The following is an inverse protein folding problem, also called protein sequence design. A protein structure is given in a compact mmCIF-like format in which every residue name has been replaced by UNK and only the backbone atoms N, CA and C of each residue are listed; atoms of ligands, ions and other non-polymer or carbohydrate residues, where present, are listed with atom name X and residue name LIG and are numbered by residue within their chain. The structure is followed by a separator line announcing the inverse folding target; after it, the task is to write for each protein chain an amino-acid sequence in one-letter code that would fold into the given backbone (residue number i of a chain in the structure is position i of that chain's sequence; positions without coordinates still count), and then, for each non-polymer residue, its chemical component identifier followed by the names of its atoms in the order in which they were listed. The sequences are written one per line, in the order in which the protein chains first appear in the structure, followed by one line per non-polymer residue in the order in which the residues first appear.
data_IF_693761970666
#
_entry.id   IF_693761970666
#
_cell.length_a   1.000
_cell.length_b   1.000
_cell.length_c   1.000
_cell.angle_alpha   90.00
_cell.angle_beta   90.00
_cell.angle_gamma   90.00
#
_symmetry.space_group_name_H-M   'P 1'
#
loop_
_entity.id
_entity.type
_entity.pdbx_description
1 polymer ?
#
# COMPACT_ATOMS: atom_id res chain seq x y z
N UNK A 1 0.03 15.37 -12.77
CA UNK A 1 0.10 14.14 -12.82
C UNK A 1 -0.99 13.19 -12.56
N UNK A 2 -1.27 12.36 -13.12
CA UNK A 2 -2.62 11.12 -12.53
C UNK A 2 -1.98 9.86 -11.88
N UNK A 3 -2.46 9.72 -10.83
CA UNK A 3 -1.89 8.34 -9.76
C UNK A 3 -2.83 7.17 -9.84
N UNK A 4 -2.71 5.84 -10.15
CA UNK A 4 -3.71 5.34 -9.45
C UNK A 4 -3.24 4.67 -8.20
N UNK A 5 -4.18 4.28 -6.88
CA UNK A 5 -3.76 3.63 -5.59
C UNK A 5 -4.42 2.47 -5.40
N UNK A 6 -3.93 1.49 -5.21
CA UNK A 6 -4.78 0.21 -4.30
C UNK A 6 -3.86 -0.44 -3.39
N UNK A 7 -4.39 -1.14 -2.58
CA UNK A 7 -4.04 -1.60 -1.29
C UNK A 7 -4.54 -3.03 -1.17
N UNK A 8 -3.90 -3.85 -0.16
CA UNK A 8 -4.51 -4.88 0.55
C UNK A 8 -4.72 -6.15 -0.82
N UNK A 9 -4.08 -6.37 -1.26
CA UNK A 9 -4.14 -7.10 -2.60
C UNK A 9 -4.33 -8.69 -1.77
N UNK A 10 -3.60 -9.21 -0.78
CA UNK A 10 -3.52 -10.59 0.01
C UNK A 10 -3.48 -11.57 -1.05
N UNK A 11 -2.98 -11.94 -1.56
CA UNK A 11 -2.74 -13.06 -2.78
C UNK A 11 -2.26 -13.97 -1.66
N UNK A 12 -2.89 -15.12 -2.06
CA UNK A 12 -2.20 -16.29 -1.48
C UNK A 12 -3.80 -16.58 0.12
N UNK A 13 -4.42 -15.39 0.02
CA UNK A 13 -5.29 -16.10 0.93
C UNK A 13 -6.78 -16.99 0.66
N UNK A 14 -7.14 -17.54 1.76
CA UNK A 14 -7.59 -18.96 1.55
C UNK A 14 -7.20 -20.14 1.51
N UNK A 15 -5.84 -20.03 1.92
CA UNK A 15 -4.91 -21.16 1.37
C UNK A 15 -4.59 -21.16 -0.19
N UNK A 16 -4.40 -19.98 -0.73
CA UNK A 16 -4.28 -19.87 -2.64
C UNK A 16 -5.35 -20.86 -3.21
N UNK A 17 -6.64 -20.65 -2.78
CA UNK A 17 -7.67 -20.65 -3.09
C UNK A 17 -7.64 -20.52 -4.63
N UNK A 18 -7.78 -21.15 -5.79
CA UNK A 18 -7.69 -21.16 -7.03
C UNK A 18 -8.68 -20.65 -7.76
N UNK A 19 -10.25 -20.47 -7.16
CA UNK A 19 -10.88 -19.97 -7.65
C UNK A 19 -10.91 -18.08 -7.31
N UNK A 20 -10.53 -18.44 -6.11
CA UNK A 20 -10.10 -16.78 -5.65
C UNK A 20 -9.01 -16.05 -6.14
N UNK A 21 -7.84 -16.71 -6.37
CA UNK A 21 -6.75 -16.08 -6.90
C UNK A 21 -7.13 -15.88 -8.47
N UNK A 22 -7.83 -16.38 -9.17
CA UNK A 22 -8.32 -16.40 -10.69
C UNK A 22 -9.12 -15.03 -10.74
N UNK A 23 -10.01 -14.69 -9.33
CA UNK A 23 -10.91 -13.93 -9.42
C UNK A 23 -10.26 -12.45 -9.42
N UNK A 24 -9.09 -12.30 -8.64
CA UNK A 24 -7.85 -11.67 -8.17
C UNK A 24 -7.39 -11.02 -9.49
N UNK A 25 -7.16 -11.98 -10.32
CA UNK A 25 -6.26 -11.34 -11.48
C UNK A 25 -7.32 -11.27 -12.48
N UNK A 26 -8.46 -11.30 -12.48
CA UNK A 26 -9.57 -10.98 -13.70
C UNK A 26 -9.42 -9.33 -13.25
N UNK A 27 -9.68 -9.11 -12.12
CA UNK A 27 -9.75 -7.79 -11.24
C UNK A 27 -8.61 -7.21 -12.44
N UNK A 28 -7.04 -7.23 -11.99
CA UNK A 28 -6.58 -6.63 -13.13
C UNK A 28 -6.54 -6.48 -14.48
N UNK A 29 -6.65 -8.14 -14.88
CA UNK A 29 -6.91 -8.38 -16.42
C UNK A 29 -8.13 -7.29 -16.98
N UNK A 30 -9.35 -7.33 -16.37
CA UNK A 30 -10.64 -7.00 -16.79
C UNK A 30 -10.74 -5.74 -16.60
N UNK A 31 -10.61 -5.10 -15.09
CA UNK A 31 -11.13 -4.20 -14.62
C UNK A 31 -9.97 -2.97 -14.44
N UNK A 32 -9.12 -3.25 -14.06
CA UNK A 32 -7.94 -1.73 -13.27
C UNK A 32 -6.97 -1.70 -14.54
N UNK A 33 -6.60 -3.00 -15.35
CA UNK A 33 -5.74 -2.58 -16.69
C UNK A 33 -6.49 -1.49 -17.65
N UNK A 34 -7.27 -1.97 -18.27
CA UNK A 34 -8.47 -0.91 -18.89
C UNK A 34 -8.33 0.52 -18.39
N UNK A 35 -9.34 0.53 -16.89
CA UNK A 35 -9.51 1.59 -16.18
C UNK A 35 -7.97 2.30 -16.60
N UNK A 36 -6.80 2.14 -16.39
CA UNK A 36 -5.89 2.99 -16.27
C UNK A 36 -5.61 3.34 -17.49
N UNK A 37 -5.69 2.29 -18.21
CA UNK A 37 -5.00 2.88 -19.98
C UNK A 37 -6.19 3.91 -20.37
N UNK A 38 -7.59 3.80 -20.28
CA UNK A 38 -8.80 4.49 -20.73
C UNK A 38 -8.28 6.12 -20.22
N UNK A 39 -7.85 6.02 -18.68
CA UNK A 39 -7.73 7.25 -18.45
C UNK A 39 -6.02 7.64 -18.50
N UNK A 40 -5.51 6.88 -18.85
CA UNK A 40 -3.99 7.48 -19.92
C UNK A 40 -2.64 7.69 -18.50
N UNK A 41 -3.61 6.86 -17.07
CA UNK A 41 -2.99 6.48 -15.71
C UNK A 41 -1.36 5.69 -16.07
N UNK A 42 -0.09 6.16 -15.74
CA UNK A 42 0.89 5.46 -15.97
C UNK A 42 1.47 5.12 -14.75
N UNK A 43 1.32 5.45 -13.65
CA UNK A 43 1.49 5.24 -11.92
C UNK A 43 0.69 4.22 -10.98
N UNK A 44 0.90 3.16 -10.92
CA UNK A 44 0.07 2.39 -9.92
C UNK A 44 1.17 2.41 -8.90
N UNK A 45 0.22 3.13 -7.47
CA UNK A 45 0.63 3.13 -6.04
C UNK A 45 -0.14 1.74 -5.41
N UNK A 46 0.77 1.15 -4.78
CA UNK A 46 0.28 0.03 -4.24
C UNK A 46 0.37 -0.01 -2.83
N UNK A 47 -0.17 -0.11 -2.38
CA UNK A 47 -0.08 0.52 -0.40
C UNK A 47 -0.06 -0.48 0.48
N UNK A 48 1.06 -1.59 0.34
CA UNK A 48 1.56 -2.83 1.48
C UNK A 48 0.21 -4.29 1.08
N UNK A 49 0.63 -5.03 1.71
CA UNK A 49 -0.17 -6.04 1.76
C UNK A 49 -0.84 -6.73 0.75
N UNK A 50 0.22 -7.05 -0.06
CA UNK A 50 0.59 -7.97 -1.72
C UNK A 50 0.13 -9.16 -1.35
N UNK A 51 0.44 -9.77 -0.38
CA UNK A 51 0.51 -11.12 -0.01
C UNK A 51 -0.15 -11.50 1.06
N UNK A 52 -0.64 -12.25 1.63
CA UNK A 52 -2.24 -12.21 3.22
C UNK A 52 -0.99 -13.06 3.93
N UNK A 53 0.07 -13.87 3.52
CA UNK A 53 0.51 -14.63 4.55
C UNK A 53 2.50 -14.13 4.90
N UNK A 54 2.62 -14.07 6.03
CA UNK A 54 4.18 -13.86 6.48
C UNK A 54 5.19 -14.40 5.99
N UNK A 55 5.01 -15.84 6.45
CA UNK A 55 5.62 -17.14 7.30
C UNK A 55 6.18 -17.50 5.90
N UNK A 56 5.24 -17.64 4.67
CA UNK A 56 5.83 -18.28 3.56
C UNK A 56 4.79 -18.07 2.27
N UNK A 57 5.41 -17.85 1.66
CA UNK A 57 4.48 -17.44 -0.03
C UNK A 57 4.28 -19.21 -0.35
N UNK A 58 3.14 -19.19 -1.19
CA UNK A 58 3.04 -20.28 -1.96
C UNK A 58 3.68 -20.55 -3.24
N UNK A 59 4.30 -20.88 -3.70
CA UNK A 59 5.21 -20.96 -4.95
C UNK A 59 4.54 -21.16 -6.20
N UNK A 60 3.55 -21.42 -6.22
CA UNK A 60 2.04 -21.43 -7.85
C UNK A 60 1.79 -19.44 -7.28
N UNK A 61 1.73 -19.07 -6.31
CA UNK A 61 0.93 -17.97 -6.26
C UNK A 61 2.59 -17.01 -6.60
N UNK A 62 3.23 -16.70 -5.86
CA UNK A 62 4.57 -16.03 -6.02
C UNK A 62 4.92 -15.93 -7.82
N UNK A 63 4.73 -17.23 -8.03
CA UNK A 63 4.91 -16.92 -9.72
C UNK A 63 3.95 -16.24 -10.70
N UNK A 64 2.43 -16.66 -9.96
CA UNK A 64 1.31 -15.54 -10.76
C UNK A 64 1.33 -14.38 -10.00
N UNK A 65 2.08 -13.69 -9.12
CA UNK A 65 1.71 -12.51 -8.89
C UNK A 65 3.43 -12.20 -9.50
N UNK A 66 4.20 -12.96 -9.23
CA UNK A 66 5.72 -12.06 -10.62
C UNK A 66 5.30 -11.87 -11.50
N UNK A 67 4.30 -13.04 -12.09
CA UNK A 67 3.50 -12.75 -13.68
C UNK A 67 2.72 -11.55 -13.75
N UNK A 68 2.14 -11.43 -13.00
CA UNK A 68 1.42 -10.11 -13.45
C UNK A 68 1.96 -8.86 -13.09
N UNK A 69 3.05 -8.93 -12.16
CA UNK A 69 3.71 -7.23 -12.16
C UNK A 69 4.96 -7.57 -13.14
N UNK A 70 5.08 -8.06 -14.05
CA UNK A 70 6.05 -8.20 -15.36
C UNK A 70 5.31 -8.55 -16.38
N UNK A 71 4.11 -8.50 -16.49
CA UNK A 71 3.36 -9.02 -17.46
C UNK A 71 2.48 -7.97 -18.12
N UNK A 72 1.18 -8.45 -16.79
CA UNK A 72 0.11 -7.33 -17.51
C UNK A 72 0.38 -6.39 -17.02
N UNK A 73 1.05 -5.25 -16.11
CA UNK A 73 1.37 -4.68 -15.20
C UNK A 73 2.98 -3.85 -15.93
N UNK A 74 3.48 -4.45 -16.74
CA UNK A 74 5.05 -3.81 -17.26
C UNK A 74 4.88 -2.27 -18.04
N UNK A 75 3.53 -1.78 -18.46
CA UNK A 75 3.20 -0.82 -19.20
C UNK A 75 3.21 0.33 -17.82
N UNK A 76 3.42 -0.10 -16.67
CA UNK A 76 3.05 0.99 -15.57
C UNK A 76 4.17 0.97 -14.94
N UNK A 77 4.74 1.93 -14.02
CA UNK A 77 5.29 2.11 -13.03
C UNK A 77 4.54 1.79 -11.71
N UNK A 78 5.14 0.75 -11.35
CA UNK A 78 4.59 0.43 -9.99
C UNK A 78 5.63 0.95 -8.98
N UNK A 79 4.85 1.93 -7.66
CA UNK A 79 5.43 2.31 -6.43
C UNK A 79 5.10 1.51 -5.67
N UNK A 80 5.63 0.28 -4.62
CA UNK A 80 5.04 -0.56 -3.89
C UNK A 80 5.46 -0.26 -2.70
N UNK A 81 5.06 0.19 -1.34
CA UNK A 81 5.59 -0.29 0.10
C UNK A 81 5.23 -1.43 0.75
N UNK A 82 6.03 -1.78 1.21
CA UNK A 82 5.84 -2.83 2.22
C UNK A 82 4.81 -3.20 3.43
N UNK A 83 3.88 -3.55 3.50
CA UNK A 83 2.57 -4.01 4.33
C UNK A 83 3.39 -5.06 5.73
N UNK A 84 2.09 -4.97 6.70
CA UNK A 84 2.77 -5.75 7.49
C UNK A 84 2.29 -7.10 7.26
N UNK A 85 1.83 -7.63 6.39
CA UNK A 85 1.59 -9.27 5.88
C UNK A 85 2.90 -9.63 4.91
N UNK A 86 3.46 -8.79 4.33
CA UNK A 86 4.49 -8.52 3.19
C UNK A 86 6.05 -8.66 4.52
N UNK A 87 5.74 -8.58 5.29
CA UNK A 87 7.14 -8.76 5.91
C UNK A 87 7.22 -10.37 6.90
N UNK A 88 8.58 -10.97 6.83
CA UNK A 88 8.54 -12.32 7.92
C UNK A 88 8.82 -11.86 9.47
N UNK A 89 9.53 -11.01 9.55
CA UNK A 89 9.92 -10.43 11.14
C UNK A 89 9.07 -9.25 11.22
N UNK A 90 8.29 -9.34 12.73
CA UNK A 90 7.39 -8.53 13.18
C UNK A 90 8.24 -7.06 13.17
N UNK A 91 9.73 -6.79 13.50
CA UNK A 91 10.44 -6.05 14.19
C UNK A 91 11.16 -5.37 12.93
N UNK A 92 11.55 -6.09 12.17
CA UNK A 92 12.00 -5.16 10.27
C UNK A 92 11.27 -5.54 9.43
N UNK A 93 11.67 -4.36 8.27
CA UNK A 93 10.86 -4.42 6.79
C UNK A 93 11.90 -5.00 6.04
N UNK A 94 13.04 -5.32 6.74
CA UNK A 94 14.37 -5.85 5.69
C UNK A 94 14.15 -7.40 4.55
N UNK A 95 13.27 -8.11 5.87
CA UNK A 95 13.09 -9.38 4.99
C UNK A 95 11.46 -9.40 4.79
N UNK A 96 11.33 -9.69 3.35
CA UNK A 96 9.72 -9.35 3.25
C UNK A 96 9.93 -9.76 1.63
N UNK A 97 8.34 -10.72 1.18
CA UNK A 97 7.65 -10.92 0.31
C UNK A 97 8.45 -10.56 -1.13
N UNK A 98 8.75 -8.77 -1.41
CA UNK A 98 8.17 -8.07 -2.30
C UNK A 98 9.95 -8.20 -2.91
N UNK A 99 11.17 -8.89 -2.18
CA UNK A 99 12.03 -8.66 -2.92
C UNK A 99 12.45 -9.09 -4.22
N UNK A 100 11.66 -10.57 -4.41
CA UNK A 100 11.77 -10.34 -6.22
C UNK A 100 10.86 -9.68 -7.12
N UNK A 101 9.84 -8.63 -6.47
CA UNK A 101 8.87 -7.72 -7.55
C UNK A 101 9.78 -6.71 -7.77
N UNK A 102 10.84 -6.29 -6.46
CA UNK A 102 11.98 -4.93 -6.65
C UNK A 102 12.97 -5.54 -8.02
N UNK A 103 12.88 -6.82 -8.18
CA UNK A 103 13.61 -7.03 -9.27
C UNK A 103 13.45 -6.33 -10.52
N UNK A 104 12.00 -6.35 -10.83
CA UNK A 104 11.14 -5.55 -12.23
C UNK A 104 11.61 -4.47 -12.29
N UNK A 105 12.24 -4.21 -13.65
CA UNK A 105 12.52 -3.21 -14.43
C UNK A 105 11.35 -1.88 -13.94
N UNK A 106 9.61 -1.77 -13.90
CA UNK A 106 9.05 -1.15 -13.61
C UNK A 106 8.42 -1.11 -12.31
N UNK A 107 9.27 -1.91 -11.21
CA UNK A 107 8.74 -1.75 -10.10
C UNK A 107 9.46 -1.23 -9.10
N UNK A 108 9.28 -0.43 -7.97
CA UNK A 108 9.85 -0.08 -6.79
C UNK A 108 9.56 -0.22 -6.06
N UNK A 109 10.34 -0.96 -4.91
CA UNK A 109 9.40 -1.28 -3.61
C UNK A 109 10.54 -0.83 -2.61
N UNK A 110 9.62 -0.09 -1.23
CA UNK A 110 10.28 0.53 -0.43
C UNK A 110 10.01 0.09 1.09
N UNK A 111 10.84 -0.13 1.62
CA UNK A 111 11.16 -1.14 2.46
C UNK A 111 11.15 -0.08 3.62
N UNK A 112 11.74 1.21 3.88
CA UNK A 112 11.94 2.22 4.71
C UNK A 112 11.61 3.67 4.01
N UNK A 113 10.91 4.17 5.13
CA UNK A 113 10.52 5.44 4.68
C UNK A 113 11.46 6.28 3.48
N UNK A 114 10.59 6.65 2.32
CA UNK A 114 11.24 7.55 1.38
C UNK A 114 10.58 8.96 0.99
N UNK A 115 11.45 9.92 0.80
CA UNK A 115 10.74 11.19 0.69
C UNK A 115 10.99 11.40 -0.92
N UNK A 116 9.92 11.81 -1.97
CA UNK A 116 9.91 11.95 -3.18
C UNK A 116 9.35 13.29 -3.75
N UNK A 117 9.81 13.75 -4.85
CA UNK A 117 8.61 15.00 -5.38
C UNK A 117 8.20 14.55 -6.50
N UNK A 118 7.09 14.35 -6.44
CA UNK A 118 5.91 14.16 -7.70
C UNK A 118 5.35 15.20 -8.19
N UNK A 119 5.68 15.28 -9.28
CA UNK A 119 4.45 16.62 -10.28
C UNK A 119 4.99 18.16 -9.24
N UNK A 120 5.85 17.94 -8.72
CA UNK A 120 6.25 19.45 -7.85
C UNK A 120 5.80 19.44 -6.46
N UNK A 121 5.25 17.94 -5.77
CA UNK A 121 4.63 17.84 -4.36
C UNK A 121 5.55 16.78 -3.74
N UNK A 122 5.54 17.58 -2.13
CA UNK A 122 6.24 16.25 -1.43
C UNK A 122 5.73 15.63 -1.38
N UNK A 123 6.23 14.28 -1.12
CA UNK A 123 5.38 12.83 -0.83
C UNK A 123 6.01 12.48 -0.69
N UNK A 124 5.58 11.55 0.95
CA UNK A 124 6.22 10.42 1.61
C UNK A 124 5.94 8.93 1.31
N UNK A 125 6.88 7.82 0.92
CA UNK A 125 6.35 6.83 1.48
C UNK A 125 6.72 6.07 2.54
N UNK A 126 5.48 5.66 2.98
CA UNK A 126 5.86 5.23 4.61
C UNK A 126 5.25 3.81 4.09
N UNK A 127 5.99 2.59 4.57
CA UNK A 127 6.03 1.28 4.78
C UNK A 127 6.08 0.97 5.79
N UNK A 128 4.95 -0.01 6.31
CA UNK A 128 4.38 -0.44 8.03
C UNK A 128 5.75 -0.20 8.79
N UNK A 129 5.11 0.42 10.07
CA UNK A 129 6.50 0.93 10.70
C UNK A 129 6.19 0.10 12.07
N UNK A 130 7.29 -0.78 12.17
CA UNK A 130 7.72 -1.80 13.73
C UNK A 130 8.04 -0.97 14.66
N UNK A 131 8.15 0.15 14.52
CA UNK A 131 8.07 1.75 16.19
C UNK A 131 7.70 2.29 15.52
N UNK A 132 6.10 2.82 16.37
CA UNK A 132 5.97 4.26 15.92
C UNK A 132 5.88 5.59 16.88
N UNK A 133 7.36 4.92 17.50
CA UNK A 133 8.09 6.12 18.37
C UNK A 133 9.24 6.71 17.08
N UNK A 134 9.03 6.47 16.14
CA UNK A 134 10.00 7.05 15.13
C UNK A 134 9.38 8.29 13.80
N UNK A 135 7.81 7.73 13.77
CA UNK A 135 7.31 8.92 13.17
C UNK A 135 7.31 10.38 13.62
N UNK A 136 7.80 11.20 14.60
CA UNK A 136 8.04 11.96 14.79
C UNK A 136 8.92 12.45 14.09
N UNK A 137 10.24 11.36 13.73
CA UNK A 137 11.31 11.46 12.97
C UNK A 137 11.21 11.81 11.34
N UNK A 138 10.62 10.54 11.42
CA UNK A 138 10.14 10.12 9.58
C UNK A 138 9.31 11.20 9.34
N UNK A 139 8.81 12.15 9.80
CA UNK A 139 7.63 12.94 9.26
C UNK A 139 8.27 14.26 10.21
N UNK A 140 9.41 14.89 9.76
CA UNK A 140 10.16 16.05 10.78
C UNK A 140 9.54 17.17 9.99
N UNK A 141 9.28 17.13 8.51
CA UNK A 141 8.48 18.04 7.46
C UNK A 141 7.64 17.67 7.34
N UNK A 142 7.20 18.90 6.08
CA UNK A 142 5.69 19.39 5.76
C UNK A 142 5.80 18.13 4.23
N UNK A 143 4.33 17.28 4.30
CA UNK A 143 4.09 16.50 3.26
C UNK A 143 2.82 17.16 2.71
N UNK A 144 2.44 17.23 0.83
CA UNK A 144 1.21 17.31 0.15
C UNK A 144 0.87 16.02 0.36
N UNK A 145 1.51 14.56 0.21
CA UNK A 145 0.49 13.59 0.32
C UNK A 145 2.06 12.33 1.29
N UNK A 146 0.68 11.69 1.66
CA UNK A 146 1.60 10.33 1.96
C UNK A 146 0.57 9.60 1.57
N UNK A 147 1.27 8.29 1.21
CA UNK A 147 1.21 6.50 0.80
C UNK A 147 1.71 5.96 1.64
N UNK A 148 0.75 5.41 2.66
CA UNK A 148 1.27 4.47 4.09
C UNK A 148 0.83 3.23 3.84
N UNK A 149 1.21 2.04 4.42
CA UNK A 149 0.47 1.33 5.34
C UNK A 149 0.56 1.19 6.80
N UNK A 150 -0.10 2.02 7.66
CA UNK A 150 -0.41 2.10 8.80
C UNK A 150 -1.56 1.80 10.02
N UNK A 151 -1.34 1.57 11.10
CA UNK A 151 -2.41 1.90 12.11
C UNK A 151 -2.27 3.16 12.09
N UNK A 152 -3.53 3.89 12.07
CA UNK A 152 -3.73 5.20 12.63
C UNK A 152 -5.42 5.42 13.77
N UNK A 153 -4.73 5.51 15.23
CA UNK A 153 -5.64 5.36 15.97
C UNK A 153 -7.21 6.52 16.15
N UNK A 154 -8.31 5.41 16.20
CA UNK A 154 -9.61 5.87 16.14
C UNK A 154 -10.49 6.04 14.95
N UNK A 155 -9.60 5.00 14.03
CA UNK A 155 -10.04 4.72 12.45
C UNK A 155 -10.83 3.50 12.49
N UNK A 156 -11.57 2.67 11.42
CA UNK A 156 -12.69 1.99 11.81
C UNK A 156 -12.01 0.72 10.83
N UNK A 157 -11.78 -0.51 12.17
CA UNK A 157 -10.96 -1.52 11.93
C UNK A 157 -11.88 -2.32 10.55
N UNK A 158 -13.02 -1.99 11.28
CA UNK A 158 -13.88 -2.94 10.77
C UNK A 158 -15.12 -3.26 11.15
N UNK A 159 -16.31 -3.20 11.00
CA UNK A 159 -17.34 -3.81 11.85
C UNK A 159 -17.67 -3.03 13.10
N UNK A 160 -17.35 -1.72 12.86
CA UNK A 160 -17.26 -0.50 13.99
C UNK A 160 -16.45 -0.40 15.21
N UNK A 161 -15.67 -1.59 14.64
CA UNK A 161 -14.32 -1.64 16.47
C UNK A 161 -13.20 -0.13 15.71
N UNK A 162 -13.32 0.91 16.65
CA UNK A 162 -12.16 1.45 16.54
C UNK A 162 -10.95 1.25 16.91
N UNK A 163 -9.53 1.77 16.03
CA UNK A 163 -8.24 1.35 16.34
C UNK A 163 -7.60 1.79 17.91
N UNK A 164 -7.12 1.68 18.48
CA UNK A 164 -6.89 2.01 19.87
C UNK A 164 -5.33 1.89 19.75
N UNK A 165 -4.23 1.35 18.99
CA UNK A 165 -3.27 0.88 18.55
C UNK A 165 -2.66 2.06 17.40
N UNK A 166 -1.35 2.36 17.30
CA UNK A 166 -0.88 3.06 15.96
C UNK A 166 -0.46 4.32 16.28
N UNK A 167 -0.14 5.21 15.34
CA UNK A 167 -0.21 6.42 15.57
C UNK A 167 -1.40 7.40 15.47
N UNK A 168 -1.54 8.13 16.22
CA UNK A 168 -2.37 9.17 16.25
C UNK A 168 -2.55 9.90 15.36
N UNK A 169 -3.87 10.50 14.77
CA UNK A 169 -4.32 10.84 13.71
C UNK A 169 -4.22 12.45 13.55
N UNK A 170 -3.98 12.84 14.58
CA UNK A 170 -3.86 14.26 14.66
C UNK A 170 -1.96 14.88 14.99
N UNK A 171 -1.23 13.23 14.61
CA UNK A 171 0.18 13.58 14.16
C UNK A 171 0.42 13.63 12.40
N UNK A 172 -0.17 12.55 11.93
CA UNK A 172 -0.26 12.70 10.84
C UNK A 172 -0.76 14.12 10.48
N UNK A 173 -2.14 14.70 10.72
CA UNK A 173 -2.23 16.00 10.12
C UNK A 173 -1.95 17.13 10.13
N UNK A 174 -1.03 17.21 11.31
CA UNK A 174 0.05 18.42 11.59
C UNK A 174 0.95 18.58 10.25
N UNK A 175 1.06 17.80 9.92
CA UNK A 175 2.83 17.41 9.07
C UNK A 175 1.84 17.10 7.62
N UNK A 176 1.08 16.24 7.05
CA UNK A 176 0.87 15.94 5.70
C UNK A 176 -0.45 16.42 5.74
N UNK A 177 -1.09 17.02 4.30
CA UNK A 177 -1.83 17.46 3.83
C UNK A 177 -3.09 16.42 3.74
N UNK A 178 -2.67 15.25 2.92
CA UNK A 178 -3.30 14.31 2.31
C UNK A 178 -2.68 12.53 2.80
N UNK A 179 -3.30 12.05 3.62
CA UNK A 179 -2.75 10.82 3.66
C UNK A 179 -3.64 9.64 2.93
N UNK A 180 -3.44 8.47 2.21
CA UNK A 180 -3.75 7.36 1.77
C UNK A 180 -3.09 6.72 2.00
N UNK A 181 -3.49 5.34 2.98
CA UNK A 181 -3.54 3.98 4.02
C UNK A 181 -4.04 2.95 3.65
N UNK A 182 -3.28 1.99 3.02
CA UNK A 182 -3.58 0.34 3.21
C UNK A 182 -3.87 0.11 4.74
N UNK A 183 -3.99 -1.05 5.24
CA UNK A 183 -3.91 -1.72 6.19
C UNK A 183 -5.62 -2.09 6.46
N UNK A 184 -6.23 -0.86 6.65
CA UNK A 184 -8.09 -1.47 7.23
C UNK A 184 -8.51 -2.08 5.55
N UNK A 185 -8.91 -3.16 5.27
CA UNK A 185 -9.73 -3.70 4.00
C UNK A 185 -11.08 -2.72 4.13
N UNK A 186 -11.91 -1.83 4.88
CA UNK A 186 -12.93 -1.21 4.48
C UNK A 186 -12.41 0.52 4.06
N UNK A 187 -12.74 0.85 2.98
CA UNK A 187 -12.66 2.18 2.43
C UNK A 187 -13.40 3.27 3.48
N UNK A 188 -12.62 3.93 3.63
CA UNK A 188 -12.99 4.95 4.80
C UNK A 188 -12.26 6.16 4.70
N UNK A 189 -13.13 7.93 4.37
CA UNK A 189 -12.66 8.82 4.28
C UNK A 189 -12.97 9.32 5.46
N UNK A 190 -11.99 10.70 6.05
CA UNK A 190 -11.84 11.69 7.05
C UNK A 190 -11.10 12.72 6.94
N UNK A 191 -11.92 13.42 6.53
CA UNK A 191 -11.58 15.02 6.61
C UNK A 191 -11.83 15.89 7.42
N UNK A 192 -10.88 16.76 7.29
CA UNK A 192 -10.56 17.66 8.99
C UNK A 192 -11.30 18.95 8.66
N UNK A 193 -11.61 19.98 9.63
CA UNK A 193 -11.45 21.45 8.82
C UNK A 193 -10.33 22.31 8.46
N UNK A 194 -9.38 22.06 8.70
CA UNK A 194 -8.10 22.82 8.31
C UNK A 194 -7.91 22.55 6.96
N UNK A 195 -8.47 21.36 6.12
CA UNK A 195 -8.56 20.91 4.72
C UNK A 195 -7.80 19.72 4.59
N UNK A 196 -7.14 18.85 6.20
CA UNK A 196 -6.50 17.46 5.74
C UNK A 196 -7.06 17.00 5.70
N UNK A 197 -6.82 15.67 4.67
CA UNK A 197 -7.58 14.34 5.23
C UNK A 197 -7.10 13.08 5.52
N UNK A 198 -7.16 11.98 5.81
CA UNK A 198 -6.76 10.88 6.13
C UNK A 198 -8.05 9.77 5.54
N UNK A 199 -7.28 8.83 4.38
CA UNK A 199 -8.30 8.34 3.35
C UNK A 199 -7.62 6.52 3.80
N UNK A 200 -8.07 6.10 4.39
CA UNK A 200 -7.87 4.06 4.13
C UNK A 200 -8.75 3.92 2.68
N UNK A 201 -8.07 3.53 1.64
CA UNK A 201 -7.87 2.78 0.48
C UNK A 201 -8.96 1.63 0.49
N UNK A 202 -9.07 0.48 0.97
CA UNK A 202 -9.74 -0.45 1.36
C UNK A 202 -8.88 -1.42 0.02
N UNK A 203 -9.51 -2.96 0.31
CA UNK A 203 -9.10 -3.93 -0.59
C UNK A 203 -10.12 -3.82 -1.83
N UNK A 204 -9.27 -4.15 -3.11
CA UNK A 204 -10.09 -4.06 -4.32
C UNK A 204 -11.04 -5.41 -4.39
#
# INVERSE_FOLDING_TARGET
MKIAVISDLHFAIKKSDKTFLQSQLRFFEEQLVPELKSRNIKNLFVLGDVFDTRQSVNVQTDNIVLKLFKETLKDFTCQIIVGNHDIYHTTTTEVNSLKMIDLLPNCHVYENPKKLIIDGKKCLMLPWMTDYNQFDEIVAEDFDYCFCHADIIGFDMGGGRLSDAGVPASKFTAKIKHTYSGHYHKRYTKEYLDGTSINYIGSP
#
